data_IF_490029171999
#
_entry.id   IF_490029171999
#
_cell.length_a   1.000
_cell.length_b   1.000
_cell.length_c   1.000
_cell.angle_alpha   90.00
_cell.angle_beta   90.00
_cell.angle_gamma   90.00
#
_symmetry.space_group_name_H-M   'P 1'
#
loop_
_entity.id
_entity.type
_entity.pdbx_description
1 polymer ?
#
# COMPACT_ATOMS: atom_id res chain seq x y z
N UNK A 1 12.06 -12.63 14.81
CA UNK A 1 11.21 -12.64 16.02
C UNK A 1 10.09 -13.12 15.40
N UNK A 2 9.50 -13.10 17.02
CA UNK A 2 7.71 -13.38 16.57
C UNK A 2 7.43 -11.99 17.34
N UNK A 3 6.58 -11.07 16.43
CA UNK A 3 5.71 -9.95 17.28
C UNK A 3 4.90 -10.38 17.68
N UNK A 4 4.18 -10.11 19.00
CA UNK A 4 3.22 -10.06 19.47
C UNK A 4 2.35 -8.58 19.53
N UNK A 5 1.09 -8.42 19.34
CA UNK A 5 0.30 -7.19 19.29
C UNK A 5 -0.55 -6.95 19.56
N UNK A 6 -1.10 -5.89 20.48
CA UNK A 6 -2.04 -5.09 21.13
C UNK A 6 -3.35 -4.70 20.39
N UNK A 7 -4.67 -4.62 20.34
CA UNK A 7 -5.12 -4.36 20.03
C UNK A 7 -5.09 -2.50 20.02
N UNK A 8 -5.46 -1.26 19.61
CA UNK A 8 -5.30 0.16 19.56
C UNK A 8 -6.98 0.01 20.26
N UNK A 9 -6.60 1.64 21.13
CA UNK A 9 -8.32 1.88 21.51
C UNK A 9 -8.46 3.28 20.78
N UNK A 10 -7.60 3.62 20.01
CA UNK A 10 -7.74 4.99 19.40
C UNK A 10 -6.88 5.57 18.43
N UNK A 11 -7.20 6.61 18.02
CA UNK A 11 -5.88 6.76 16.80
C UNK A 11 -4.77 7.45 17.47
N UNK A 12 -5.02 7.97 18.52
CA UNK A 12 -3.34 7.95 18.77
C UNK A 12 -2.44 7.57 19.03
N UNK A 13 -3.22 6.64 19.59
CA UNK A 13 -2.08 4.62 20.04
C UNK A 13 -1.03 5.11 18.22
N UNK A 14 -1.65 4.96 17.55
CA UNK A 14 -0.81 4.92 16.17
C UNK A 14 0.82 6.13 16.26
N UNK A 15 0.05 7.00 16.90
CA UNK A 15 1.47 7.75 16.98
C UNK A 15 2.73 7.21 17.63
N UNK A 16 2.20 6.28 18.76
CA UNK A 16 3.69 5.55 19.19
C UNK A 16 4.34 4.38 18.51
N UNK A 17 4.20 4.48 16.92
CA UNK A 17 4.49 3.37 16.23
C UNK A 17 4.95 4.26 14.95
N UNK A 18 4.82 5.28 14.79
CA UNK A 18 5.54 6.07 13.91
C UNK A 18 7.05 6.22 13.71
N UNK A 19 7.55 6.06 12.92
CA UNK A 19 9.37 6.23 12.80
C UNK A 19 9.75 7.80 13.28
N UNK A 20 9.08 8.66 12.95
CA UNK A 20 9.55 9.98 13.81
C UNK A 20 7.92 11.01 13.93
N UNK A 21 7.57 10.47 15.46
CA UNK A 21 6.11 10.84 15.75
C UNK A 21 6.28 12.08 15.81
N UNK A 22 7.00 13.22 16.05
CA UNK A 22 7.40 14.44 16.11
C UNK A 22 7.19 15.31 14.92
N UNK A 23 7.38 14.92 13.39
CA UNK A 23 7.73 15.19 12.27
C UNK A 23 6.40 14.09 11.71
N UNK A 24 5.63 13.36 12.03
CA UNK A 24 4.99 12.87 11.29
C UNK A 24 3.62 12.86 11.91
N UNK A 25 3.33 13.27 13.34
CA UNK A 25 1.91 13.47 13.64
C UNK A 25 1.68 14.91 13.67
N UNK A 26 1.23 15.09 12.79
CA UNK A 26 0.91 16.83 12.30
C UNK A 26 -0.68 16.43 11.55
N UNK A 27 -1.26 17.85 11.57
CA UNK A 27 -2.42 18.13 10.77
C UNK A 27 -1.56 18.47 9.17
N UNK A 28 -2.43 17.72 8.42
CA UNK A 28 -2.29 18.02 6.72
C UNK A 28 -1.13 16.82 6.79
N UNK A 29 -0.69 15.82 7.11
CA UNK A 29 -0.12 14.79 6.79
C UNK A 29 -0.64 13.87 7.03
N UNK A 30 -0.13 12.81 6.51
CA UNK A 30 -0.73 11.24 6.06
C UNK A 30 -0.54 10.35 7.13
N UNK A 31 -0.08 10.49 7.46
CA UNK A 31 0.09 9.59 9.08
C UNK A 31 -1.68 9.79 10.01
N UNK A 32 -1.40 10.79 10.41
CA UNK A 32 -2.51 11.06 11.35
C UNK A 32 -4.07 10.86 10.38
N UNK A 33 -3.85 11.46 9.58
CA UNK A 33 -5.04 11.24 8.46
C UNK A 33 -5.86 10.13 8.32
N UNK A 34 -4.55 9.48 7.98
CA UNK A 34 -4.72 7.66 7.62
C UNK A 34 -5.28 7.13 9.26
N UNK A 35 -4.81 7.49 10.23
CA UNK A 35 -5.45 6.92 11.64
C UNK A 35 -6.43 7.08 12.28
N UNK A 36 -6.99 8.69 11.75
CA UNK A 36 -8.35 8.98 12.39
C UNK A 36 -9.34 8.23 11.35
N UNK A 37 -8.98 8.38 10.12
CA UNK A 37 -10.27 7.72 8.99
C UNK A 37 -9.95 6.51 9.40
N UNK A 38 -9.09 5.54 9.15
CA UNK A 38 -9.42 4.04 9.79
C UNK A 38 -9.80 3.69 11.12
N UNK A 39 -9.60 4.56 12.28
CA UNK A 39 -9.82 4.14 13.58
C UNK A 39 -11.67 4.74 14.05
N UNK A 40 -11.95 5.68 13.12
CA UNK A 40 -13.28 6.36 13.12
C UNK A 40 -14.41 4.97 11.76
N UNK A 41 -13.58 4.12 11.68
CA UNK A 41 -14.33 2.80 11.20
C UNK A 41 -14.61 2.27 11.90
N UNK A 42 -16.11 2.12 12.09
CA UNK A 42 -16.07 1.40 14.06
C UNK A 42 -16.47 -0.33 13.55
N UNK A 43 -16.51 -0.16 12.06
CA UNK A 43 -16.69 -1.89 11.30
C UNK A 43 -16.24 -1.50 9.94
N UNK A 44 -15.29 -2.25 10.00
CA UNK A 44 -14.81 -2.90 8.69
C UNK A 44 -13.90 -1.84 7.79
N UNK A 45 -13.70 -1.43 7.59
CA UNK A 45 -12.97 -0.32 6.26
C UNK A 45 -13.62 0.74 6.44
N UNK A 46 -12.97 2.11 5.82
CA UNK A 46 -13.35 3.41 5.80
C UNK A 46 -14.08 3.48 4.68
N UNK A 47 -15.77 4.04 4.67
CA UNK A 47 -16.63 3.66 3.93
C UNK A 47 -16.12 4.24 2.39
N UNK A 48 -14.99 4.83 1.85
CA UNK A 48 -14.47 5.32 0.33
C UNK A 48 -13.73 4.50 0.20
N UNK A 49 -13.14 3.05 0.81
CA UNK A 49 -12.02 2.13 0.60
C UNK A 49 -13.33 0.72 0.48
N UNK A 50 -14.22 0.77 1.36
CA UNK A 50 -15.29 -0.42 1.48
C UNK A 50 -15.95 0.13 -0.22
N UNK A 51 -16.47 0.81 -0.50
CA UNK A 51 -17.41 1.35 -1.72
C UNK A 51 -16.05 1.41 -3.08
N UNK A 52 -15.12 1.64 -2.98
CA UNK A 52 -13.93 0.64 -3.82
C UNK A 52 -14.08 -0.77 -3.94
N UNK A 53 -14.16 -1.59 -3.01
CA UNK A 53 -14.14 -2.56 -3.41
C UNK A 53 -15.94 -3.58 -3.61
N UNK A 54 -15.97 -2.93 -2.90
CA UNK A 54 -18.18 -3.86 -3.43
C UNK A 54 -18.38 -2.84 -4.79
N UNK A 55 -17.77 -2.21 -5.38
CA UNK A 55 -18.49 -1.54 -6.82
C UNK A 55 -17.46 -2.12 -7.73
N UNK A 56 -16.39 -2.78 -7.42
CA UNK A 56 -15.04 -3.51 -8.45
C UNK A 56 -16.00 -3.85 -9.41
N UNK A 57 -16.73 -4.98 -9.28
CA UNK A 57 -17.04 -6.54 -10.17
C UNK A 57 -15.66 -7.16 -9.96
N UNK A 58 -14.89 -7.56 -9.18
CA UNK A 58 -13.87 -8.05 -9.30
C UNK A 58 -14.06 -9.45 -8.42
N UNK A 59 -14.19 -11.03 -8.75
CA UNK A 59 -15.10 -11.52 -7.90
C UNK A 59 -13.76 -11.84 -6.64
N UNK A 60 -12.39 -11.65 -6.84
CA UNK A 60 -11.56 -11.56 -5.97
C UNK A 60 -11.79 -11.08 -4.41
N UNK A 61 -12.60 -9.45 -4.83
CA UNK A 61 -13.29 -8.82 -3.70
C UNK A 61 -14.63 -8.90 -2.87
N UNK A 62 -15.17 -10.33 -3.85
CA UNK A 62 -16.53 -9.84 -3.18
C UNK A 62 -16.94 -10.19 -1.82
N UNK A 63 -17.74 -9.77 -1.24
CA UNK A 63 -17.53 -9.93 0.54
C UNK A 63 -16.21 -9.86 1.43
N UNK A 64 -15.65 -9.07 1.09
CA UNK A 64 -14.10 -8.42 1.36
C UNK A 64 -14.39 -8.16 2.72
N UNK A 65 -13.85 -8.42 3.52
CA UNK A 65 -13.74 -7.63 5.00
C UNK A 65 -12.49 -7.74 5.62
N UNK A 66 -11.98 -7.05 6.45
CA UNK A 66 -10.82 -6.61 7.19
C UNK A 66 -10.94 -8.05 8.36
N UNK A 67 -10.00 -8.12 8.32
CA UNK A 67 -9.78 -9.37 9.91
C UNK A 67 -8.46 -8.79 11.05
N UNK A 68 -7.93 -7.99 10.19
CA UNK A 68 -6.89 -7.54 11.09
C UNK A 68 -5.93 -6.08 10.25
N UNK A 69 -5.72 -4.66 10.97
CA UNK A 69 -4.80 -4.18 10.54
C UNK A 69 -3.35 -3.77 11.51
N UNK A 70 -2.51 -3.67 10.91
CA UNK A 70 -0.83 -3.76 11.60
C UNK A 70 -0.26 -2.07 11.57
N UNK A 71 -0.21 -0.89 12.05
CA UNK A 71 0.23 0.06 11.76
C UNK A 71 1.40 0.28 11.56
N UNK A 72 2.41 0.92 10.92
CA UNK A 72 3.81 1.46 10.98
C UNK A 72 4.98 -0.27 10.30
N UNK A 73 3.70 -1.22 9.94
CA UNK A 73 4.08 -2.49 9.89
C UNK A 73 5.30 -2.79 8.24
N UNK A 74 6.37 -3.65 8.99
CA UNK A 74 7.73 -3.63 8.40
C UNK A 74 8.20 -5.23 8.07
N UNK A 75 8.38 -4.82 6.60
CA UNK A 75 8.76 -6.03 5.82
C UNK A 75 9.92 -6.02 5.33
N UNK A 76 11.09 -7.32 5.63
CA UNK A 76 12.36 -7.33 5.25
C UNK A 76 11.89 -7.28 3.75
N UNK A 77 13.30 -6.60 3.50
CA UNK A 77 12.98 -6.49 1.57
C UNK A 77 13.97 -7.10 1.35
N UNK A 78 14.04 -7.72 0.20
CA UNK A 78 16.26 -8.76 -0.85
C UNK A 78 16.87 -7.58 -0.56
N UNK A 79 18.07 -8.16 -0.35
CA UNK A 79 19.55 -7.51 -0.49
C UNK A 79 19.76 -6.80 1.03
N UNK A 80 20.41 -6.01 1.02
CA UNK A 80 20.76 -5.25 2.44
C UNK A 80 20.32 -4.01 2.72
N UNK A 81 20.19 -3.19 4.03
CA UNK A 81 19.27 -1.93 4.37
C UNK A 81 18.03 -2.03 5.11
N UNK A 82 17.51 -1.38 5.20
CA UNK A 82 16.26 -1.17 5.91
C UNK A 82 14.74 -1.94 5.79
N UNK A 83 13.83 -2.47 6.38
CA UNK A 83 12.19 -3.12 5.45
C UNK A 83 11.89 -2.10 4.89
N UNK A 84 11.17 -2.64 4.18
CA UNK A 84 9.95 -1.38 4.08
C UNK A 84 9.12 -1.37 5.03
N UNK A 85 8.72 -0.24 5.73
CA UNK A 85 7.65 -0.09 6.48
C UNK A 85 6.16 1.08 6.11
N UNK A 86 5.39 0.20 5.90
CA UNK A 86 4.11 1.10 5.49
C UNK A 86 2.79 1.24 5.94
N UNK A 87 2.30 3.01 6.05
CA UNK A 87 1.47 3.13 7.05
C UNK A 87 0.35 2.01 7.42
N UNK A 88 -0.10 1.07 6.88
CA UNK A 88 -0.87 0.19 7.10
C UNK A 88 -0.95 -0.91 6.80
N UNK A 89 -0.76 -2.10 7.15
CA UNK A 89 -0.86 -3.19 6.41
C UNK A 89 -2.33 -4.33 6.85
N UNK A 90 -2.98 -4.09 6.31
CA UNK A 90 -4.15 -5.12 6.46
C UNK A 90 -4.34 -6.52 5.53
N UNK A 91 -4.72 -7.26 6.88
CA UNK A 91 -5.16 -8.94 6.60
C UNK A 91 -6.16 -8.53 6.35
N UNK A 92 -7.46 -8.96 5.13
CA UNK A 92 -8.67 -9.57 4.68
C UNK A 92 -8.74 -10.75 4.54
N UNK A 93 -10.17 -10.74 4.20
CA UNK A 93 -10.86 -12.13 3.80
C UNK A 93 -11.53 -12.05 2.92
N UNK A 94 -11.66 -12.18 1.59
CA UNK A 94 -12.89 -12.51 0.68
C UNK A 94 -12.88 -14.07 0.04
N UNK A 95 -14.25 -14.01 -0.19
CA UNK A 95 -14.32 -15.70 -0.98
C UNK A 95 -13.53 -16.46 -0.27
N UNK A 96 -13.50 -16.75 0.85
CA UNK A 96 -12.43 -17.67 1.78
C UNK A 96 -11.25 -17.57 1.53
N UNK A 97 -10.52 -16.65 0.65
CA UNK A 97 -9.47 -16.67 0.51
C UNK A 97 -8.49 -15.43 1.48
N UNK A 98 -7.37 -15.34 1.96
CA UNK A 98 -7.01 -14.50 2.37
C UNK A 98 -6.36 -13.46 1.47
N UNK A 99 -6.24 -12.02 1.65
CA UNK A 99 -6.03 -11.45 0.68
C UNK A 99 -4.80 -10.46 2.30
N UNK A 100 -3.94 -10.06 1.38
CA UNK A 100 -2.73 -9.20 1.82
C UNK A 100 -2.59 -7.87 1.36
N UNK A 101 -3.37 -6.66 2.41
CA UNK A 101 -2.89 -4.84 1.77
C UNK A 101 -2.17 -4.37 2.18
N UNK A 102 -1.61 -3.58 1.56
CA UNK A 102 -0.39 -2.57 1.80
C UNK A 102 -1.18 -1.56 1.84
N UNK A 103 -1.67 -0.22 2.62
CA UNK A 103 -2.28 0.77 2.52
C UNK A 103 -1.05 1.75 2.64
N UNK A 104 -1.03 2.66 2.02
CA UNK A 104 0.06 3.78 1.84
C UNK A 104 -0.89 5.27 2.18
N UNK A 105 -0.69 5.85 2.75
CA UNK A 105 -1.69 7.49 3.53
C UNK A 105 -0.51 7.98 2.10
N UNK A 106 -1.89 9.35 1.78
CA UNK A 106 -0.98 9.91 0.97
C UNK A 106 -1.78 11.60 1.27
N UNK A 107 -1.08 13.13 1.63
CA UNK A 107 -2.02 13.81 1.47
C UNK A 107 -1.15 14.98 0.15
N UNK A 108 -0.01 15.61 0.66
CA UNK A 108 0.57 16.90 -0.73
C UNK A 108 2.13 16.43 -0.59
N UNK A 109 2.63 14.74 0.19
CA UNK A 109 3.70 14.98 0.26
C UNK A 109 4.30 14.11 -1.07
N UNK A 110 5.22 13.62 -2.09
CA UNK A 110 5.53 13.06 -3.17
C UNK A 110 5.60 11.15 -2.35
N UNK A 111 5.31 10.40 -3.64
CA UNK A 111 5.45 9.18 -3.51
C UNK A 111 6.78 8.50 -3.60
N UNK A 112 8.05 9.16 -2.92
CA UNK A 112 9.10 9.18 -3.18
C UNK A 112 10.24 9.51 -3.87
N UNK A 113 11.18 9.21 -4.17
CA UNK A 113 11.93 9.04 -5.56
C UNK A 113 11.61 8.25 -6.69
N UNK A 114 11.75 8.84 -8.01
CA UNK A 114 11.65 8.01 -9.05
C UNK A 114 13.07 6.97 -9.30
N UNK A 115 12.78 5.73 -9.70
CA UNK A 115 13.23 4.76 -9.91
C UNK A 115 14.76 5.52 -10.41
N UNK A 116 14.93 6.38 -11.49
CA UNK A 116 15.94 6.77 -12.04
C UNK A 116 16.95 7.28 -10.69
N UNK A 117 16.30 8.01 -10.11
CA UNK A 117 17.23 9.00 -8.65
C UNK A 117 17.50 7.96 -7.79
N UNK A 118 16.51 7.23 -7.68
CA UNK A 118 16.85 5.89 -6.78
C UNK A 118 18.06 5.10 -7.01
N UNK A 119 18.05 4.92 -8.13
CA UNK A 119 18.94 3.69 -8.30
C UNK A 119 20.63 4.13 -8.42
N UNK A 120 21.10 3.93 -7.92
CA UNK A 120 22.59 4.96 -8.00
C UNK A 120 23.49 4.14 -8.96
N UNK A 121 23.11 2.45 -8.81
CA UNK A 121 23.80 1.90 -9.88
C UNK A 121 24.65 0.86 -8.56
N UNK A 122 24.78 1.39 -7.22
CA UNK A 122 25.17 0.14 -6.47
C UNK A 122 24.54 -1.49 -6.59
N UNK A 123 25.89 -1.99 -6.12
CA UNK A 123 25.50 -3.21 -6.64
C UNK A 123 24.00 -3.81 -5.20
N UNK A 124 23.87 -3.18 -4.37
CA UNK A 124 22.61 -3.85 -3.50
C UNK A 124 21.37 -3.10 -4.13
N UNK A 125 21.68 -2.06 -4.61
CA UNK A 125 20.27 -1.50 -4.69
C UNK A 125 19.55 -2.41 -6.18
N UNK A 126 20.82 -2.86 -7.01
CA UNK A 126 20.72 -3.31 -8.67
C UNK A 126 19.94 -4.44 -7.77
N UNK A 127 20.63 -5.71 -6.81
CA UNK A 127 20.03 -6.78 -6.48
C UNK A 127 18.15 -6.94 -5.80
N UNK A 128 18.50 -5.45 -4.87
CA UNK A 128 17.33 -5.63 -4.26
C UNK A 128 16.08 -5.13 -5.66
N UNK A 129 16.19 -4.58 -6.57
CA UNK A 129 15.47 -4.49 -7.61
C UNK A 129 14.91 -5.33 -8.49
N UNK A 130 16.23 -6.10 -8.94
CA UNK A 130 16.04 -7.36 -10.14
C UNK A 130 14.87 -7.82 -8.81
N UNK A 131 15.28 -8.63 -7.85
CA UNK A 131 14.26 -9.48 -6.76
C UNK A 131 12.68 -8.89 -6.63
N UNK A 132 12.42 -7.29 -6.61
CA UNK A 132 11.52 -6.76 -6.69
C UNK A 132 11.25 -6.68 -7.93
N UNK A 133 11.65 -6.65 -8.96
CA UNK A 133 10.81 -6.68 -10.66
C UNK A 133 10.33 -7.95 -10.74
N UNK A 134 10.97 -9.20 -10.35
CA UNK A 134 10.94 -10.76 -10.38
C UNK A 134 9.28 -10.98 -9.49
N UNK A 135 9.34 -10.54 -8.99
CA UNK A 135 8.55 -10.87 -7.33
C UNK A 135 7.06 -10.38 -7.63
N UNK A 136 7.41 -9.10 -8.82
CA UNK A 136 5.91 -8.38 -9.37
C UNK A 136 6.03 -8.38 -10.62
N UNK A 137 6.33 -10.29 -11.50
CA UNK A 137 6.33 -10.61 -12.66
C UNK A 137 6.39 -9.43 -13.86
N UNK A 138 7.21 -8.12 -13.57
CA UNK A 138 8.08 -7.07 -14.50
C UNK A 138 9.09 -7.41 -15.23
N UNK A 139 9.36 -6.76 -16.19
CA UNK A 139 10.43 -7.56 -16.71
C UNK A 139 11.62 -6.53 -16.12
N UNK A 140 13.03 -7.35 -16.24
CA UNK A 140 14.55 -6.83 -15.83
C UNK A 140 14.82 -5.67 -15.76
N UNK A 141 14.14 -4.43 -16.13
CA UNK A 141 14.02 -3.20 -17.00
C UNK A 141 13.38 -2.76 -16.92
N UNK A 142 12.80 -1.57 -16.52
CA UNK A 142 11.27 -0.68 -16.22
C UNK A 142 12.07 0.83 -16.64
N UNK A 143 11.13 1.65 -17.17
CA UNK A 143 10.86 3.15 -17.17
C UNK A 143 11.50 3.41 -15.68
N UNK A 144 12.63 4.73 -16.03
CA UNK A 144 13.05 4.85 -14.93
C UNK A 144 12.24 6.28 -14.47
N UNK A 145 10.94 6.46 -15.13
CA UNK A 145 9.98 7.56 -14.25
C UNK A 145 8.90 6.98 -12.96
N UNK A 146 9.08 5.70 -13.25
CA UNK A 146 8.30 5.16 -12.18
C UNK A 146 8.65 5.45 -10.39
N UNK A 147 7.84 5.67 -9.65
CA UNK A 147 8.65 6.13 -8.26
C UNK A 147 8.75 4.53 -7.91
N UNK A 148 10.00 4.53 -7.44
CA UNK A 148 10.43 3.30 -6.57
C UNK A 148 9.57 3.02 -5.54
N UNK A 149 8.85 4.07 -4.85
CA UNK A 149 8.53 2.97 -3.83
C UNK A 149 6.46 2.65 -3.75
N UNK A 150 6.58 2.87 -5.14
CA UNK A 150 5.54 1.98 -5.56
C UNK A 150 5.42 0.59 -5.84
N UNK A 151 6.78 0.35 -6.40
CA UNK A 151 7.32 -0.99 -6.82
C UNK A 151 7.72 -1.87 -5.46
N UNK A 152 8.51 -0.92 -4.54
CA UNK A 152 8.67 -1.10 -3.39
C UNK A 152 7.44 -1.73 -2.55
N UNK A 153 6.36 -1.05 -2.21
CA UNK A 153 5.03 -1.04 -1.77
C UNK A 153 4.72 -2.63 -1.79
N UNK A 154 4.60 -2.65 -3.71
CA UNK A 154 3.49 -4.02 -4.15
C UNK A 154 4.33 -5.02 -3.78
N UNK A 155 5.52 -5.11 -3.88
CA UNK A 155 6.99 -6.09 -3.31
C UNK A 155 6.60 -6.42 -2.11
N UNK A 156 6.24 -5.60 -1.45
CA UNK A 156 5.85 -5.46 0.17
C UNK A 156 4.41 -6.32 0.98
N UNK A 157 3.58 -6.27 -0.77
CA UNK A 157 2.06 -6.70 -0.13
C UNK A 157 2.21 -8.25 -0.47
N UNK A 158 3.60 -8.43 -1.69
CA UNK A 158 3.58 -9.98 -1.98
C UNK A 158 4.34 -10.96 -1.42
N UNK A 159 4.90 -9.97 -0.69
CA UNK A 159 6.20 -11.10 0.83
C UNK A 159 4.93 -11.07 1.67
N UNK A 160 4.05 -10.16 1.96
CA UNK A 160 3.07 -10.55 3.22
C UNK A 160 2.47 -11.96 2.39
N UNK A 161 1.71 -11.71 1.27
CA UNK A 161 1.03 -12.72 0.92
C UNK A 161 1.22 -13.86 0.83
N UNK A 162 2.75 -14.08 0.54
CA UNK A 162 3.31 -14.91 0.54
C UNK A 162 3.47 -16.01 1.86
N UNK A 163 3.61 -14.89 3.05
CA UNK A 163 4.08 -15.33 4.71
C UNK A 163 2.54 -15.84 5.12
N UNK A 164 1.58 -15.21 4.25
CA UNK A 164 0.16 -15.32 5.03
C UNK A 164 -0.71 -16.43 4.46
N UNK A 165 0.06 -17.01 3.13
CA UNK A 165 -0.92 -17.65 2.23
C UNK A 165 -2.46 -17.19 1.53
N UNK A 166 -1.74 -15.81 1.38
CA UNK A 166 -3.01 -15.15 0.70
C UNK A 166 -2.99 -15.66 -0.49
N UNK A 167 -4.24 -15.39 -1.38
CA UNK A 167 -4.39 -15.44 -2.78
C UNK A 167 -3.94 -14.68 -3.67
N UNK A 168 -4.36 -13.16 -3.30
CA UNK A 168 -4.63 -11.98 -3.46
C UNK A 168 -3.17 -10.74 -2.57
N UNK A 169 -2.39 -10.03 -3.63
CA UNK A 169 -2.04 -9.10 -2.90
C UNK A 169 -2.49 -7.43 -3.85
N UNK A 170 -2.68 -6.53 -2.73
CA UNK A 170 -3.16 -5.08 -3.30
C UNK A 170 -2.39 -4.21 -2.62
N UNK A 171 -1.64 -3.24 -3.43
CA UNK A 171 -0.96 -1.86 -2.90
C UNK A 171 -2.44 -0.99 -3.54
N UNK A 172 -2.92 -0.30 -2.28
CA UNK A 172 -3.89 1.05 -1.73
C UNK A 172 -3.44 2.07 -1.65
N UNK A 173 -3.59 3.12 -2.49
CA UNK A 173 -3.02 4.66 -2.07
C UNK A 173 -4.12 5.55 -1.53
N UNK A 174 -4.54 5.38 -0.44
CA UNK A 174 -5.00 6.27 0.18
C UNK A 174 -5.28 7.84 0.20
N UNK A 175 -5.49 8.38 -0.41
CA UNK A 175 -5.53 10.12 -0.49
C UNK A 175 -6.11 10.88 -0.20
N UNK A 176 -5.73 11.69 0.47
CA UNK A 176 -6.33 13.06 1.03
C UNK A 176 -6.12 13.87 0.35
N UNK A 177 -5.46 13.66 -0.58
CA UNK A 177 -5.08 15.12 -1.50
C UNK A 177 -6.59 15.73 -2.28
N UNK A 178 -6.96 17.05 -1.91
CA UNK A 178 -8.39 17.41 -2.44
C UNK A 178 -8.17 17.44 -3.46
N UNK A 179 -6.62 17.20 -4.49
CA UNK A 179 -6.53 16.99 -6.30
C UNK A 179 -5.95 16.13 -6.35
N UNK A 180 -6.19 15.00 -5.39
CA UNK A 180 -5.22 13.32 -5.81
C UNK A 180 -4.27 13.64 -6.13
N UNK A 181 -3.47 15.01 -5.68
CA UNK A 181 -1.74 14.80 -6.12
C UNK A 181 -1.22 13.04 -6.34
N UNK A 182 0.14 13.48 -7.06
CA UNK A 182 0.80 12.73 -7.32
C UNK A 182 -0.59 11.21 -7.83
N UNK A 183 -1.52 11.22 -8.32
CA UNK A 183 -2.09 10.16 -9.56
C UNK A 183 -1.39 9.73 -10.62
N UNK A 184 -0.80 10.75 -11.40
CA UNK A 184 0.05 10.70 -12.59
C UNK A 184 1.27 9.87 -12.29
N UNK A 185 1.70 9.98 -11.00
CA UNK A 185 2.48 8.54 -10.93
C UNK A 185 2.43 7.53 -10.45
N UNK A 186 0.73 6.93 -9.83
CA UNK A 186 0.45 5.75 -9.72
C UNK A 186 -0.15 5.22 -11.17
N UNK A 187 -0.28 6.45 -12.68
CA UNK A 187 -0.68 5.82 -13.24
C UNK A 187 0.11 5.42 -14.07
N UNK A 188 1.48 6.35 -13.75
CA UNK A 188 3.04 5.55 -14.29
C UNK A 188 3.26 4.08 -13.91
N UNK A 189 3.20 3.42 -12.95
CA UNK A 189 3.14 2.11 -12.30
C UNK A 189 2.27 1.22 -13.02
N UNK A 190 0.84 1.98 -13.06
CA UNK A 190 0.36 0.87 -13.50
C UNK A 190 0.08 0.65 -15.02
N UNK A 191 1.11 1.47 -15.87
CA UNK A 191 1.29 1.31 -17.30
C UNK A 191 2.70 0.39 -17.46
N UNK A 192 3.47 0.16 -16.39
CA UNK A 192 4.32 -0.77 -16.78
C UNK A 192 3.62 -2.23 -16.76
N UNK A 193 2.50 -2.49 -16.40
CA UNK A 193 1.69 -3.60 -16.09
C UNK A 193 0.47 -3.30 -17.94
N UNK A 194 1.04 -2.39 -18.85
CA UNK A 194 -0.33 -2.30 -19.51
C UNK A 194 -1.44 -2.13 -19.31
N UNK A 195 -2.08 -1.51 -18.04
CA UNK A 195 -3.12 -1.07 -17.34
C UNK A 195 -3.42 0.09 -17.51
N UNK A 196 -4.63 0.43 -17.30
CA UNK A 196 -4.97 1.72 -16.72
C UNK A 196 -5.98 2.02 -15.58
N UNK A 197 -5.60 3.13 -14.75
CA UNK A 197 -6.85 2.78 -13.70
C UNK A 197 -7.72 4.31 -13.69
N UNK A 198 -8.32 4.64 -12.71
CA UNK A 198 -9.24 5.91 -12.44
C UNK A 198 -9.42 5.61 -10.62
N UNK A 199 -9.41 6.71 -10.02
CA UNK A 199 -9.43 7.10 -8.67
C UNK A 199 -10.95 6.28 -8.19
N UNK A 200 -10.53 5.43 -7.10
CA UNK A 200 -12.27 4.81 -6.43
C UNK A 200 -12.29 3.38 -7.57
N UNK A 201 -11.35 2.76 -8.49
CA UNK A 201 -11.60 1.90 -9.06
C UNK A 201 -10.54 1.06 -8.88
N UNK A 202 -10.87 -0.35 -8.24
CA UNK A 202 -9.44 -1.24 -7.93
C UNK A 202 -8.61 -2.41 -9.73
N UNK A 203 -7.28 -2.32 -9.92
CA UNK A 203 -7.23 -2.73 -11.12
C UNK A 203 -6.04 -3.80 -10.89
N UNK A 204 -6.72 -4.94 -11.50
CA UNK A 204 -6.27 -5.99 -11.67
C UNK A 204 -4.90 -6.26 -12.68
N UNK A 205 -3.50 -5.99 -11.88
CA UNK A 205 -2.37 -5.92 -12.87
C UNK A 205 -1.90 -7.43 -13.40
N UNK A 206 -1.48 -8.74 -12.85
CA UNK A 206 -0.84 -9.98 -13.21
C UNK A 206 -1.43 -10.98 -11.72
N UNK A 207 -1.04 -11.93 -12.55
CA UNK A 207 -0.65 -13.32 -11.68
C UNK A 207 0.63 -13.50 -11.81
N UNK A 208 1.45 -13.69 -10.60
CA UNK A 208 2.69 -14.02 -10.55
C UNK A 208 3.02 -14.88 -9.36
N UNK A 209 3.14 -16.38 -10.05
CA UNK A 209 2.91 -17.71 -9.09
C UNK A 209 1.36 -17.92 -8.59
N UNK A 210 0.66 -17.76 -9.09
CA UNK A 210 -0.66 -18.21 -8.50
C UNK A 210 -0.92 -17.23 -7.54
N UNK A 211 -0.63 -15.79 -7.55
CA UNK A 211 -0.82 -14.79 -6.17
C UNK A 211 -1.44 -13.43 -7.39
N UNK A 212 -2.73 -13.32 -7.05
CA UNK A 212 -3.51 -12.30 -8.26
C UNK A 212 -3.26 -10.55 -7.65
N UNK A 213 -2.04 -9.75 -8.02
CA UNK A 213 -1.81 -8.31 -7.95
C UNK A 213 -2.97 -7.73 -8.14
N UNK A 214 -2.93 -6.76 -7.73
CA UNK A 214 -3.81 -5.22 -7.30
C UNK A 214 -3.49 -4.40 -7.26
N UNK A 215 -4.10 -2.76 -7.72
CA UNK A 215 -3.55 -1.76 -7.19
C UNK A 215 -4.79 -1.02 -7.04
N UNK A 216 -4.69 -0.33 -6.35
CA UNK A 216 -6.26 0.98 -5.86
C UNK A 216 -5.43 2.40 -5.41
N UNK A 217 -6.58 3.58 -5.90
CA UNK A 217 -6.34 4.68 -5.81
C UNK A 217 -7.52 4.94 -5.27
N UNK A 218 -7.63 5.63 -4.27
CA UNK A 218 -9.33 5.58 -3.19
C UNK A 218 -8.47 6.87 -2.76
N UNK A 219 -9.82 8.08 -3.17
CA UNK A 219 -9.92 9.42 -2.39
C UNK A 219 -10.83 9.25 -0.90
N UNK A 220 -9.95 10.00 -0.24
CA UNK A 220 -10.14 9.98 1.10
C UNK A 220 -10.92 10.98 1.56
N UNK A 221 -11.79 10.99 2.78
CA UNK A 221 -12.75 11.74 3.60
C UNK A 221 -11.68 13.34 3.87
N UNK A 222 -11.99 14.33 2.91
CA UNK A 222 -10.92 15.39 3.36
C UNK A 222 -10.88 15.84 4.51
N UNK A 223 -12.08 15.72 5.66
CA UNK A 223 -12.21 15.66 6.90
C UNK A 223 -11.15 15.43 7.75
N UNK A 224 -10.54 14.22 7.72
CA UNK A 224 -9.80 13.53 8.20
C UNK A 224 -8.15 14.37 7.61
N UNK A 225 -8.18 15.39 6.56
CA UNK A 225 -7.01 16.13 6.59
C UNK A 225 -6.30 17.56 7.39
N UNK A 226 -7.72 17.65 8.11
CA UNK A 226 -8.18 18.99 9.09
C UNK A 226 -8.20 18.24 10.53
N UNK A 227 -7.98 16.69 11.08
CA UNK A 227 -8.33 16.21 11.77
C UNK A 227 -6.57 16.34 12.26
#
# INVERSE_FOLDING_TARGET
MVSFYIPTHDAESWRERLADPQKQWRVGYSARALAYCWTAAEHGFPPEVARVFAESGLAAFAGIEPLLGLVEHKVKMPGRGFPSQTDLFVLAKANDQIVSMVVEGKVDEPLGDRLARWNDGTENKQTRLTAILDMLGLPPTVSGEVRYQLLHRMASAVIEARRFNARSAVMLIHSFSETNRWFADFETFLALYGRKGKIGEPVSLKTVDGLDLYAAWVHGDEKFRES
#
